data_IF_134995615963
#
_entry.id   IF_134995615963
#
_cell.length_a   1.000
_cell.length_b   1.000
_cell.length_c   1.000
_cell.angle_alpha   90.00
_cell.angle_beta   90.00
_cell.angle_gamma   90.00
#
_symmetry.space_group_name_H-M   'P 1'
#
loop_
_entity.id
_entity.type
_entity.pdbx_description
1 polymer ?
#
# COMPACT_ATOMS: atom_id res chain seq x y z
N UNK A 1 6.66 -4.18 -33.91
CA UNK A 1 7.73 -5.46 -34.14
C UNK A 1 8.14 -5.36 -32.97
N UNK A 2 8.69 -7.22 -32.79
CA UNK A 2 9.12 -7.32 -30.74
C UNK A 2 10.41 -8.10 -31.45
N UNK A 3 11.41 -7.59 -30.34
CA UNK A 3 12.83 -8.59 -30.13
C UNK A 3 12.65 -8.64 -28.46
N UNK A 4 13.81 -10.05 -28.50
CA UNK A 4 13.90 -10.52 -26.81
C UNK A 4 14.82 -9.29 -26.32
N UNK A 5 14.60 -9.16 -25.17
CA UNK A 5 15.45 -8.37 -24.47
C UNK A 5 15.77 -9.17 -22.74
N UNK A 6 16.29 -7.89 -22.09
CA UNK A 6 16.58 -8.98 -21.21
C UNK A 6 15.62 -8.13 -19.47
N UNK A 7 14.96 -8.99 -19.04
CA UNK A 7 13.83 -9.11 -18.24
C UNK A 7 13.96 -7.37 -17.44
N UNK A 8 14.98 -6.86 -17.20
CA UNK A 8 14.95 -5.60 -16.57
C UNK A 8 15.24 -4.60 -17.66
N UNK A 9 14.72 -4.83 -18.53
CA UNK A 9 14.80 -3.37 -19.67
C UNK A 9 13.15 -3.76 -20.15
N UNK A 10 12.70 -5.37 -19.88
CA UNK A 10 10.93 -5.02 -20.10
C UNK A 10 10.29 -4.38 -19.32
N UNK A 11 11.19 -4.69 -17.83
CA UNK A 11 10.32 -4.43 -16.90
C UNK A 11 10.31 -2.68 -16.82
N UNK A 12 11.26 -2.14 -17.31
CA UNK A 12 11.25 -0.85 -17.30
C UNK A 12 9.85 -0.25 -18.30
N UNK A 13 9.57 -0.86 -18.98
CA UNK A 13 8.37 -0.85 -20.01
C UNK A 13 7.28 -0.77 -19.71
N UNK A 14 7.15 -1.00 -17.98
CA UNK A 14 5.27 -1.85 -17.55
C UNK A 14 4.70 -0.34 -16.75
N UNK A 15 5.51 0.67 -16.40
CA UNK A 15 4.76 1.70 -16.83
C UNK A 15 4.08 2.75 -17.49
N UNK A 16 2.78 3.43 -16.70
CA UNK A 16 2.91 3.60 -15.15
C UNK A 16 2.14 3.06 -14.93
N UNK A 17 2.55 2.23 -13.33
CA UNK A 17 1.95 1.71 -12.20
C UNK A 17 1.23 2.08 -11.25
N UNK A 18 0.57 1.57 -10.71
CA UNK A 18 -0.23 2.21 -9.35
C UNK A 18 0.62 1.97 -8.33
N UNK A 19 0.36 3.04 -7.29
CA UNK A 19 0.72 2.76 -6.10
C UNK A 19 0.11 3.10 -5.07
N UNK A 20 -0.19 2.58 -3.93
CA UNK A 20 -0.85 2.08 -2.83
C UNK A 20 0.01 1.91 -1.70
N UNK A 21 -0.79 2.44 -0.16
CA UNK A 21 0.00 2.48 0.93
C UNK A 21 -0.78 1.85 2.14
N UNK A 22 0.37 0.51 1.84
CA UNK A 22 -0.01 -0.35 2.90
C UNK A 22 -0.10 0.14 4.49
N UNK A 23 -1.05 0.52 5.30
CA UNK A 23 -1.46 1.28 6.95
C UNK A 23 -1.47 0.32 7.40
N UNK A 24 -0.64 -0.22 8.54
CA UNK A 24 -1.07 -0.92 9.78
C UNK A 24 -0.71 0.43 10.82
N UNK A 25 -1.02 -0.65 12.26
CA UNK A 25 -0.62 0.25 13.63
C UNK A 25 0.41 -0.95 14.56
N UNK A 26 1.00 -0.18 14.85
CA UNK A 26 2.12 -0.89 15.85
C UNK A 26 1.55 -1.22 17.06
N UNK A 27 1.88 -1.54 17.54
CA UNK A 27 1.27 -2.52 19.52
C UNK A 27 1.17 -1.19 20.40
N UNK A 28 2.24 0.12 20.14
CA UNK A 28 2.49 1.29 21.00
C UNK A 28 1.61 2.09 20.51
N UNK A 29 0.86 2.04 19.47
CA UNK A 29 -0.22 2.89 19.02
C UNK A 29 0.55 3.45 17.75
N UNK A 30 1.52 3.66 17.39
CA UNK A 30 2.04 4.34 16.16
C UNK A 30 1.75 3.96 14.77
N UNK A 31 1.01 4.63 13.90
CA UNK A 31 0.66 4.16 12.51
C UNK A 31 1.99 4.19 11.55
N UNK A 32 1.95 3.12 11.25
CA UNK A 32 3.07 2.72 10.45
C UNK A 32 2.56 2.85 8.82
N UNK A 33 3.16 3.05 7.77
CA UNK A 33 2.63 2.77 6.24
C UNK A 33 4.21 2.21 5.50
N UNK A 34 3.28 1.89 4.60
CA UNK A 34 4.73 1.94 3.18
C UNK A 34 3.66 1.47 1.92
N UNK A 35 4.62 2.53 0.85
CA UNK A 35 4.33 2.01 -0.02
C UNK A 35 4.56 1.00 -1.18
N UNK A 36 3.58 0.50 -1.81
CA UNK A 36 3.33 -0.97 -2.12
C UNK A 36 3.18 -0.59 -3.92
N UNK A 37 3.59 -0.86 -4.77
CA UNK A 37 3.26 -0.83 -6.38
C UNK A 37 3.03 -2.07 -6.45
N UNK A 38 3.60 -3.00 -5.60
CA UNK A 38 2.63 -4.90 -6.35
C UNK A 38 1.86 -5.20 -5.50
N UNK A 39 0.70 -4.81 -6.53
CA UNK A 39 -0.81 -4.79 -5.79
C UNK A 39 -1.73 -5.26 -6.53
N UNK A 40 -2.44 -6.07 -6.65
CA UNK A 40 -3.93 -6.17 -7.46
C UNK A 40 -5.08 -6.70 -6.72
N UNK A 41 -6.00 -7.07 -7.30
CA UNK A 41 -7.82 -7.64 -7.44
C UNK A 41 -7.76 -8.52 -7.49
N UNK A 42 -7.49 -9.44 -6.53
CA UNK A 42 -7.69 -10.76 -6.92
C UNK A 42 -8.92 -11.60 -6.62
N UNK A 43 -9.65 -11.12 -6.19
CA UNK A 43 -11.61 -11.59 -5.87
C UNK A 43 -12.50 -10.91 -6.01
N UNK A 44 -13.91 -11.00 -6.33
CA UNK A 44 -14.44 -10.01 -6.68
C UNK A 44 -15.41 -10.76 -5.34
N UNK A 45 -15.94 -11.89 -4.94
CA UNK A 45 -17.20 -12.68 -3.66
C UNK A 45 -15.97 -13.61 -3.35
N UNK A 46 -15.72 -13.68 -1.81
CA UNK A 46 -15.12 -12.13 -1.39
C UNK A 46 -14.63 -11.09 -1.79
N UNK A 47 -14.90 -9.82 -1.98
CA UNK A 47 -13.85 -8.58 -2.36
C UNK A 47 -12.46 -9.01 -2.07
N UNK A 48 -11.20 -9.10 -2.32
CA UNK A 48 -9.95 -9.71 -1.90
C UNK A 48 -8.89 -8.66 -3.13
N UNK A 49 -7.73 -8.38 -2.15
CA UNK A 49 -6.63 -7.24 -3.14
C UNK A 49 -5.24 -8.78 -2.11
N UNK A 50 -4.24 -8.65 -3.22
CA UNK A 50 -2.85 -9.10 -2.89
C UNK A 50 -1.92 -7.98 -2.87
N UNK A 51 -1.07 -8.58 -1.95
CA UNK A 51 -0.05 -7.01 -2.01
C UNK A 51 1.28 -8.59 -1.97
N UNK A 52 2.81 -8.04 -2.84
CA UNK A 52 3.90 -8.15 -2.86
C UNK A 52 4.77 -7.30 -1.68
N UNK A 53 4.66 -8.41 -0.41
CA UNK A 53 5.81 -7.38 0.53
C UNK A 53 6.71 -7.80 1.32
N UNK A 54 8.13 -7.49 0.94
CA UNK A 54 9.72 -8.20 1.21
C UNK A 54 9.67 -8.69 2.82
N UNK A 55 10.25 -9.57 2.84
CA UNK A 55 10.15 -10.08 4.27
C UNK A 55 10.88 -8.98 5.23
N UNK A 56 12.13 -8.08 4.96
CA UNK A 56 12.02 -7.51 6.30
C UNK A 56 11.25 -6.35 6.32
N UNK A 57 10.21 -6.17 5.90
CA UNK A 57 9.27 -5.18 6.14
C UNK A 57 8.49 -4.86 7.49
N UNK A 58 8.50 -4.25 7.77
CA UNK A 58 7.95 -3.55 9.51
C UNK A 58 6.44 -3.92 8.96
N UNK A 59 6.13 -3.43 8.03
CA UNK A 59 4.57 -3.82 7.66
C UNK A 59 4.23 -5.10 7.34
N UNK A 60 4.71 -6.24 7.16
CA UNK A 60 4.42 -7.41 7.09
C UNK A 60 4.42 -8.09 8.27
N UNK A 61 5.27 -7.75 9.17
CA UNK A 61 5.41 -8.28 10.34
C UNK A 61 3.98 -7.79 11.05
N UNK A 62 3.68 -6.81 11.39
CA UNK A 62 2.47 -5.81 11.46
C UNK A 62 1.27 -6.71 11.28
N UNK A 63 1.07 -7.09 9.52
CA UNK A 63 -0.01 -7.46 9.18
C UNK A 63 0.24 -9.45 9.91
N UNK A 64 1.10 -10.02 9.88
CA UNK A 64 1.11 -10.93 10.58
C UNK A 64 0.69 -11.10 11.87
N UNK A 65 0.82 -10.08 12.66
CA UNK A 65 0.57 -10.25 14.10
C UNK A 65 -1.01 -9.72 14.33
N UNK A 66 -1.28 -8.50 13.56
CA UNK A 66 -2.56 -7.84 13.99
C UNK A 66 -3.94 -8.68 13.29
N UNK A 67 -3.35 -9.08 12.15
CA UNK A 67 -4.05 -9.69 11.10
C UNK A 67 -5.10 -8.39 10.13
N UNK A 68 -4.91 -7.13 10.49
CA UNK A 68 -5.78 -5.92 9.84
C UNK A 68 -4.72 -5.06 9.15
N UNK A 69 -5.47 -4.22 8.34
CA UNK A 69 -4.25 -3.62 7.77
C UNK A 69 -5.50 -2.28 6.61
N UNK A 70 -5.19 -1.52 6.58
CA UNK A 70 -5.81 -0.85 5.34
C UNK A 70 -4.55 -0.35 4.24
N UNK A 71 -5.37 -0.27 3.02
CA UNK A 71 -5.37 -0.23 1.51
C UNK A 71 -5.43 1.28 1.20
N UNK A 72 -4.56 2.54 1.41
CA UNK A 72 -4.76 3.47 0.66
C UNK A 72 -4.57 3.60 -0.70
N UNK A 73 -5.22 4.54 -1.60
CA UNK A 73 -4.86 5.25 -2.53
C UNK A 73 -4.72 6.14 -2.85
N UNK A 74 -3.45 6.59 -2.48
CA UNK A 74 -3.03 8.16 -2.49
C UNK A 74 -3.33 9.00 -3.34
N UNK A 75 -3.89 10.33 -3.24
CA UNK A 75 -3.95 11.25 -3.63
C UNK A 75 -2.37 11.75 -4.37
N UNK A 76 -2.88 12.79 -6.07
CA UNK A 76 -1.56 12.90 -6.71
C UNK A 76 -0.42 14.13 -5.72
N UNK A 77 -1.05 14.38 -4.85
CA UNK A 77 -0.54 15.42 -4.09
C UNK A 77 0.36 15.15 -2.82
N UNK A 78 0.27 13.66 -2.51
CA UNK A 78 1.03 13.23 -1.45
C UNK A 78 2.33 12.31 -2.39
N UNK A 79 2.87 12.87 -3.34
CA UNK A 79 3.89 12.25 -4.14
C UNK A 79 5.00 11.94 -3.00
N UNK A 80 5.36 13.43 -2.10
CA UNK A 80 6.45 13.30 -1.66
C UNK A 80 5.98 12.44 -0.60
N UNK A 81 5.25 12.64 0.82
CA UNK A 81 4.90 11.42 1.55
C UNK A 81 4.74 10.29 1.18
N UNK A 82 4.16 9.82 -0.12
CA UNK A 82 4.78 8.24 -0.20
C UNK A 82 5.74 7.66 -0.96
N UNK A 83 6.56 9.06 -1.42
CA UNK A 83 7.97 8.08 -1.26
C UNK A 83 8.43 8.08 0.06
N UNK A 84 8.42 9.01 1.16
CA UNK A 84 8.72 8.77 2.46
C UNK A 84 9.00 7.81 2.85
N UNK A 85 7.44 6.97 2.83
CA UNK A 85 6.82 5.67 2.84
C UNK A 85 7.33 4.90 2.61
N UNK A 86 8.00 4.82 1.62
CA UNK A 86 9.32 3.61 0.95
C UNK A 86 10.13 3.38 0.59
N UNK A 87 10.62 4.39 1.53
CA UNK A 87 12.39 4.47 1.63
C UNK A 87 12.80 4.48 2.92
N UNK A 88 11.74 4.92 3.51
CA UNK A 88 12.34 4.74 5.40
C UNK A 88 11.62 3.50 5.78
N UNK A 89 12.52 2.97 6.72
CA UNK A 89 12.07 1.73 7.42
C UNK A 89 11.35 1.97 8.98
N UNK A 90 10.28 1.42 9.23
CA UNK A 90 9.05 1.71 10.00
C UNK A 90 9.77 1.05 11.60
N UNK A 91 10.69 0.28 11.63
CA UNK A 91 11.13 -0.21 12.87
C UNK A 91 11.97 1.06 13.49
N UNK A 92 12.64 1.82 12.67
CA UNK A 92 13.35 3.51 13.36
C UNK A 92 12.88 4.55 13.39
N UNK A 93 11.62 4.23 12.79
CA UNK A 93 10.75 5.74 13.05
C UNK A 93 9.21 5.80 12.98
N UNK A 94 9.15 6.79 13.92
CA UNK A 94 7.66 7.05 13.60
C UNK A 94 6.80 7.53 12.19
N UNK A 95 6.72 7.14 11.29
CA UNK A 95 6.41 7.66 10.03
C UNK A 95 5.01 8.11 9.95
N UNK A 96 4.35 7.67 11.00
CA UNK A 96 2.88 8.21 10.90
C UNK A 96 2.97 9.49 11.18
N UNK A 97 3.61 10.09 11.89
CA UNK A 97 3.46 10.83 13.19
C UNK A 97 5.03 12.10 12.04
N UNK A 98 6.00 11.73 11.73
CA UNK A 98 6.52 12.54 10.76
C UNK A 98 6.40 12.80 9.21
N UNK A 99 5.40 12.14 8.61
CA UNK A 99 4.96 12.43 7.26
C UNK A 99 4.07 13.89 7.55
N UNK A 100 3.38 14.26 8.51
CA UNK A 100 2.46 15.13 8.49
C UNK A 100 1.04 15.03 7.99
N UNK A 101 0.80 13.59 7.58
CA UNK A 101 -0.39 13.18 7.15
C UNK A 101 -1.56 12.86 7.91
N UNK A 102 -2.49 13.36 7.85
CA UNK A 102 -3.79 12.99 8.58
C UNK A 102 -4.45 11.50 8.40
N UNK A 103 -4.45 11.20 9.58
CA UNK A 103 -4.99 9.67 9.66
C UNK A 103 -6.43 10.13 10.70
N UNK A 104 -6.99 9.07 10.04
CA UNK A 104 -8.69 9.06 10.89
C UNK A 104 -9.32 7.52 11.23
N UNK A 105 -10.43 7.51 12.31
CA UNK A 105 -10.56 6.41 12.69
C UNK A 105 -11.25 5.30 11.72
N UNK A 106 -10.81 3.94 11.37
CA UNK A 106 -11.78 3.13 10.71
C UNK A 106 -12.85 2.78 11.42
N UNK A 107 -13.80 2.38 10.53
CA UNK A 107 -15.20 1.50 10.77
C UNK A 107 -14.74 0.02 11.00
N UNK A 108 -14.44 -0.78 10.73
CA UNK A 108 -14.18 -2.16 11.18
C UNK A 108 -13.04 -2.78 11.74
N UNK A 109 -11.94 -1.99 11.25
CA UNK A 109 -10.35 -2.23 12.02
C UNK A 109 -9.30 -1.32 12.76
N UNK A 110 -8.80 -1.88 14.04
CA UNK A 110 -8.28 -0.82 14.97
C UNK A 110 -7.21 -0.28 14.09
N UNK A 111 -7.29 -0.19 12.56
CA UNK A 111 -6.19 0.43 11.56
C UNK A 111 -6.53 1.81 11.20
N UNK A 112 -6.13 3.11 11.17
CA UNK A 112 -6.60 4.02 11.09
C UNK A 112 -6.77 4.23 9.28
N UNK A 113 -7.46 5.17 8.49
CA UNK A 113 -7.95 5.05 7.19
C UNK A 113 -6.75 6.69 6.95
N UNK A 114 -6.49 7.17 5.61
CA UNK A 114 -5.68 8.26 5.46
C UNK A 114 -6.52 9.04 4.61
N UNK A 115 -6.70 10.22 5.64
CA UNK A 115 -8.09 10.85 5.35
C UNK A 115 -8.13 11.38 4.11
N UNK A 116 -7.48 12.08 3.00
CA UNK A 116 -7.16 12.73 1.62
C UNK A 116 -6.79 11.80 0.62
N UNK A 117 -7.04 10.23 1.03
CA UNK A 117 -6.73 9.77 -0.41
C UNK A 117 -8.05 9.53 -0.97
N UNK A 118 -7.72 9.25 -2.20
CA UNK A 118 -8.64 8.74 -2.88
C UNK A 118 -9.55 7.80 -2.48
N UNK A 119 -9.14 6.63 -2.06
CA UNK A 119 -9.65 5.46 -1.57
C UNK A 119 -9.47 4.86 -0.63
N UNK A 120 -9.89 4.49 0.91
CA UNK A 120 -9.37 3.41 1.69
C UNK A 120 -10.19 1.74 1.58
N UNK A 121 -9.52 1.06 1.61
CA UNK A 121 -9.98 -0.42 2.20
C UNK A 121 -9.89 -0.78 3.35
N UNK A 122 -10.45 -1.02 4.18
CA UNK A 122 -10.36 -1.95 5.36
C UNK A 122 -10.52 -3.75 5.08
N UNK A 123 -8.84 -4.18 5.55
CA UNK A 123 -8.59 -5.34 5.23
C UNK A 123 -8.21 -6.08 6.65
N UNK A 124 -9.09 -7.92 6.52
CA UNK A 124 -8.29 -8.45 7.11
C UNK A 124 -7.40 -9.50 6.53
N UNK A 125 -6.46 -10.35 6.95
CA UNK A 125 -5.60 -11.38 6.41
C UNK A 125 -6.12 -12.58 6.70
N UNK A 126 -6.01 -13.25 5.36
CA UNK A 126 -6.66 -14.32 4.61
C UNK A 126 -5.51 -15.47 4.63
N UNK A 127 -4.71 -15.02 3.87
CA UNK A 127 -3.43 -15.38 3.97
C UNK A 127 -2.11 -15.27 3.49
N UNK A 128 -1.44 -16.02 3.66
CA UNK A 128 -0.26 -15.76 3.17
C UNK A 128 0.89 -17.07 1.80
N UNK A 129 1.15 -16.33 1.07
CA UNK A 129 1.76 -17.19 -0.05
C UNK A 129 3.04 -16.84 -0.61
N UNK A 130 4.06 -17.88 -0.91
CA UNK A 130 5.21 -17.79 -1.28
C UNK A 130 5.50 -18.31 -2.22
N UNK A 131 5.45 -18.23 -3.71
CA UNK A 131 5.90 -18.66 -4.85
C UNK A 131 7.40 -18.43 -5.03
N UNK A 132 7.53 -17.58 -4.55
CA UNK A 132 9.22 -16.85 -5.00
C UNK A 132 9.89 -16.08 -3.59
N UNK A 133 10.53 -15.17 -3.86
CA UNK A 133 11.73 -14.62 -2.96
C UNK A 133 10.48 -13.67 -1.73
N UNK A 134 9.60 -12.96 -2.59
CA UNK A 134 8.64 -11.94 -1.78
C UNK A 134 7.47 -12.83 -1.41
N UNK A 135 7.02 -12.48 0.26
CA UNK A 135 5.73 -13.12 0.37
C UNK A 135 4.53 -12.39 -0.42
N UNK A 136 3.44 -13.20 -0.72
CA UNK A 136 2.14 -12.36 -1.43
C UNK A 136 1.18 -12.41 -0.12
N UNK A 137 0.67 -11.48 0.42
CA UNK A 137 -0.68 -11.05 1.03
C UNK A 137 -1.76 -10.96 1.13
N UNK A 138 -2.69 -11.94 1.04
CA UNK A 138 -4.24 -11.74 0.37
C UNK A 138 -5.10 -11.06 1.89
N UNK A 139 -6.03 -10.17 1.49
CA UNK A 139 -6.64 -9.86 2.62
C UNK A 139 -7.75 -9.63 2.07
N UNK A 140 -9.12 -9.57 2.66
CA UNK A 140 -10.65 -9.84 2.19
C UNK A 140 -10.98 -8.16 3.08
N UNK A 141 -11.09 -7.27 1.49
CA UNK A 141 -12.18 -6.07 2.26
C UNK A 141 -12.89 -6.00 3.09
N UNK A 142 -13.45 -5.66 3.96
CA UNK A 142 -14.67 -5.70 4.97
C UNK A 142 -15.15 -4.65 5.16
N UNK A 143 -14.58 -3.38 4.26
CA UNK A 143 -15.42 -2.41 4.14
C UNK A 143 -14.13 -1.07 3.38
N UNK A 144 -14.92 0.05 2.63
CA UNK A 144 -14.57 0.82 1.72
C UNK A 144 -14.79 1.99 1.69
N UNK A 145 -13.94 3.10 1.52
CA UNK A 145 -14.31 4.31 1.70
C UNK A 145 -13.54 4.89 0.78
N UNK A 146 -14.41 6.32 0.21
CA UNK A 146 -13.69 6.64 -0.68
C UNK A 146 -13.80 8.20 -0.51
N UNK A 147 -13.11 9.23 -1.30
CA UNK A 147 -13.04 10.80 -1.04
C UNK A 147 -14.58 11.03 -1.40
N UNK A 148 -14.78 12.19 -0.85
CA UNK A 148 -16.30 12.73 -1.35
C UNK A 148 -15.83 13.64 -2.49
N UNK A 149 -14.76 14.23 -2.98
CA UNK A 149 -14.46 15.12 -4.19
C UNK A 149 -14.22 14.21 -5.05
N UNK A 150 -14.85 14.23 -6.08
CA UNK A 150 -14.31 12.78 -7.10
C UNK A 150 -13.52 13.91 -8.18
N UNK A 151 -13.20 15.00 -7.84
CA UNK A 151 -12.03 15.39 -8.89
C UNK A 151 -10.78 14.93 -8.22
N UNK A 152 -10.21 14.38 -6.72
CA UNK A 152 -8.98 14.12 -6.57
C UNK A 152 -8.32 13.03 -7.34
N UNK A 153 -7.50 13.33 -8.19
CA UNK A 153 -6.71 11.99 -8.37
C UNK A 153 -5.58 11.44 -8.01
N UNK A 154 -5.68 10.12 -8.16
CA UNK A 154 -4.56 9.19 -7.49
C UNK A 154 -3.35 9.04 -7.94
N UNK A 155 -2.71 9.04 -7.33
CA UNK A 155 -1.09 8.89 -7.32
C UNK A 155 -0.77 7.82 -8.50
N UNK A 156 0.02 8.14 -9.39
CA UNK A 156 0.84 6.35 -10.16
C UNK A 156 2.54 7.08 -10.12
N UNK A 157 3.01 5.75 -10.04
CA UNK A 157 4.59 5.46 -10.32
C UNK A 157 4.64 5.61 -11.91
N UNK A 158 5.26 6.50 -12.43
CA UNK A 158 5.38 6.87 -13.81
C UNK A 158 6.97 6.28 -14.65
N UNK A 159 7.97 5.85 -13.65
CA UNK A 159 8.90 5.22 -14.53
C UNK A 159 9.71 4.77 -13.31
N UNK A 160 10.68 4.24 -13.79
CA UNK A 160 11.72 3.52 -12.86
C UNK A 160 12.91 5.14 -11.78
N UNK A 161 12.98 4.48 -9.98
CA UNK A 161 13.25 5.11 -9.38
C UNK A 161 11.66 6.35 -8.67
N UNK A 162 11.09 5.63 -8.76
CA UNK A 162 10.19 6.34 -8.10
C UNK A 162 9.55 7.33 -8.24
N UNK A 163 8.99 7.42 -9.61
CA UNK A 163 8.49 9.23 -10.69
C UNK A 163 7.39 8.96 -10.27
N UNK A 164 6.69 9.29 -9.05
CA UNK A 164 5.52 9.46 -8.56
C UNK A 164 4.79 10.82 -8.88
N UNK A 165 3.42 10.58 -9.52
CA UNK A 165 2.66 11.85 -10.25
C UNK A 165 1.82 11.91 -9.56
#
# INVERSE_FOLDING_TARGET
MQKPAKIEEAWGRKYPEQVVLAITKAPDGRVNAMAIGWVCIVSDDPPMFLLGIDDPAFTLELIRNNKEFVIAYPSSEMAKETLYFGTVHGHSEDKGAKSGLKFIPAEKVDVPLLADAVANFECRLVTEYRPGNCPLVVGEVIASHVNTDDSVKRLVNCGKGYQLK
#
